data_IF_130295514882
#
_entry.id   IF_130295514882
#
_cell.length_a   1.000
_cell.length_b   1.000
_cell.length_c   1.000
_cell.angle_alpha   90.00
_cell.angle_beta   90.00
_cell.angle_gamma   90.00
#
_symmetry.space_group_name_H-M   'P 1'
#
loop_
_entity.id
_entity.type
_entity.pdbx_description
1 polymer ?
#
# COMPACT_ATOMS: atom_id res chain seq x y z
N UNK A 1 -4.08 7.91 -19.99
CA UNK A 1 -4.51 6.60 -20.11
C UNK A 1 -4.84 6.32 -18.54
N UNK A 2 -5.79 6.52 -18.26
CA UNK A 2 -6.58 6.72 -16.53
C UNK A 2 -6.30 5.51 -16.06
N UNK A 3 -5.66 5.36 -14.50
CA UNK A 3 -6.00 4.52 -13.99
C UNK A 3 -7.14 3.53 -13.57
N UNK A 4 -7.48 2.15 -13.33
CA UNK A 4 -8.19 1.62 -13.76
C UNK A 4 -9.43 1.92 -12.38
N UNK A 5 -10.23 0.87 -12.03
CA UNK A 5 -11.68 1.40 -11.28
C UNK A 5 -11.67 1.27 -9.82
N UNK A 6 -12.34 2.35 -9.24
CA UNK A 6 -11.88 2.51 -8.06
C UNK A 6 -12.51 1.23 -7.33
N UNK A 7 -11.43 0.39 -6.36
CA UNK A 7 -11.59 -0.84 -5.69
C UNK A 7 -11.63 -0.59 -4.12
N UNK A 8 -13.21 -0.72 -3.91
CA UNK A 8 -13.40 -0.85 -2.56
C UNK A 8 -12.77 -2.04 -1.81
N UNK A 9 -11.93 -1.31 -0.86
CA UNK A 9 -11.15 -2.45 0.13
C UNK A 9 -11.60 -2.61 1.29
N UNK A 10 -12.26 -3.67 1.81
CA UNK A 10 -13.14 -3.25 3.47
C UNK A 10 -11.77 -3.92 4.22
N UNK A 11 -11.56 -3.53 5.59
CA UNK A 11 -10.71 -4.13 6.31
C UNK A 11 -11.55 -3.98 7.65
N UNK A 12 -12.55 -4.88 8.38
CA UNK A 12 -12.73 -4.68 9.65
C UNK A 12 -12.17 -5.66 10.18
N UNK A 13 -11.68 -5.62 11.56
CA UNK A 13 -11.14 -6.71 12.67
C UNK A 13 -12.03 -6.59 14.21
N UNK A 14 -12.74 -7.54 14.71
CA UNK A 14 -13.03 -7.66 16.24
C UNK A 14 -12.24 -7.96 17.04
N UNK A 15 -13.04 -7.95 18.72
CA UNK A 15 -12.62 -7.92 19.77
C UNK A 15 -13.34 -9.42 20.31
N UNK A 16 -12.28 -10.36 20.21
CA UNK A 16 -12.57 -11.27 21.77
C UNK A 16 -11.45 -10.34 22.04
N UNK A 17 -11.99 -10.53 23.65
CA UNK A 17 -11.17 -9.53 24.86
C UNK A 17 -9.43 -9.54 24.51
N UNK A 18 -9.25 -8.17 24.15
CA UNK A 18 -7.72 -7.33 23.97
C UNK A 18 -7.12 -7.84 22.42
N UNK A 19 -7.66 -8.04 21.27
CA UNK A 19 -7.46 -7.74 19.81
C UNK A 19 -7.95 -6.52 19.35
N UNK A 20 -7.32 -5.81 19.57
CA UNK A 20 -7.68 -4.19 18.49
C UNK A 20 -6.56 -4.51 16.87
N UNK A 21 -6.74 -4.13 16.06
CA UNK A 21 -6.23 -3.96 14.41
C UNK A 21 -5.86 -2.69 13.99
N UNK A 22 -4.95 -1.98 13.57
CA UNK A 22 -4.56 -1.16 12.91
C UNK A 22 -3.38 -1.35 11.96
N UNK A 23 -3.89 -0.67 10.71
CA UNK A 23 -3.09 -0.19 10.18
C UNK A 23 -1.87 1.00 10.56
N UNK A 24 -0.49 0.51 10.16
CA UNK A 24 0.41 1.19 10.66
C UNK A 24 0.71 2.85 10.02
N UNK A 25 0.01 3.50 10.78
CA UNK A 25 0.70 5.08 10.40
C UNK A 25 1.57 5.51 11.73
N UNK A 26 2.96 5.65 11.33
CA UNK A 26 3.66 5.93 12.42
C UNK A 26 3.78 6.27 13.78
N UNK A 27 4.22 5.66 14.62
CA UNK A 27 4.53 6.79 16.14
C UNK A 27 5.72 6.28 16.54
N UNK A 28 6.46 6.67 16.53
CA UNK A 28 8.48 6.13 17.02
C UNK A 28 8.04 5.42 18.45
N UNK A 29 7.23 5.13 19.44
CA UNK A 29 7.34 4.68 20.52
C UNK A 29 7.03 2.90 20.56
N UNK A 30 6.29 2.68 19.33
CA UNK A 30 6.20 1.57 19.25
C UNK A 30 7.24 0.27 19.16
N UNK A 31 8.42 0.72 18.80
CA UNK A 31 9.50 -0.42 18.19
C UNK A 31 9.86 -0.91 18.98
N UNK A 32 9.78 -0.70 20.78
CA UNK A 32 10.35 -1.97 21.94
C UNK A 32 9.86 -3.14 22.45
N UNK A 33 8.42 -3.14 21.60
CA UNK A 33 7.90 -4.56 21.91
C UNK A 33 7.05 -5.32 20.41
N UNK A 34 7.52 -4.61 19.54
CA UNK A 34 6.88 -4.98 18.13
C UNK A 34 7.49 -6.53 17.63
N UNK A 35 8.42 -6.95 17.74
CA UNK A 35 9.50 -8.07 17.40
C UNK A 35 8.51 -9.59 17.38
N UNK A 36 7.18 -9.33 18.23
CA UNK A 36 6.80 -10.83 18.44
C UNK A 36 5.49 -11.35 18.34
N UNK A 37 4.71 -10.36 17.90
CA UNK A 37 3.30 -10.60 18.12
C UNK A 37 2.80 -11.20 16.49
N UNK A 38 2.70 -12.49 17.65
CA UNK A 38 1.49 -13.56 16.33
C UNK A 38 0.58 -12.91 15.28
N UNK A 39 1.47 -13.02 14.12
CA UNK A 39 0.57 -12.43 12.51
C UNK A 39 0.28 -13.67 11.65
N UNK A 40 -0.83 -13.40 11.06
CA UNK A 40 -0.83 -14.38 10.01
C UNK A 40 -1.56 -13.49 8.54
N UNK A 41 -1.47 -13.97 7.18
CA UNK A 41 -1.80 -13.16 6.37
C UNK A 41 -2.92 -14.15 5.55
N UNK A 42 -3.36 -14.12 4.90
CA UNK A 42 -4.19 -14.36 4.08
C UNK A 42 -4.06 -13.78 2.74
N UNK A 43 -3.69 -14.01 1.56
CA UNK A 43 -3.81 -13.02 0.05
C UNK A 43 -4.26 -14.39 -0.51
N UNK A 44 -5.32 -13.32 -1.64
CA UNK A 44 -5.91 -14.93 -2.91
C UNK A 44 -5.33 -13.57 -3.97
N UNK A 45 -4.83 -13.54 -5.16
CA UNK A 45 -5.18 -12.76 -5.80
C UNK A 45 -5.16 -13.28 -7.49
N UNK A 46 -6.05 -13.17 -8.32
CA UNK A 46 -6.79 -13.86 -9.42
C UNK A 46 -7.23 -12.56 -10.53
N UNK A 47 -8.10 -13.00 -11.36
CA UNK A 47 -9.13 -11.87 -11.81
C UNK A 47 -10.87 -12.45 -12.15
N UNK A 48 -11.58 -11.00 -12.08
CA UNK A 48 -13.06 -10.93 -11.62
C UNK A 48 -13.37 -10.33 -13.27
N UNK A 49 -14.36 -11.06 -14.18
CA UNK A 49 -14.83 -10.85 -15.65
C UNK A 49 -13.44 -10.52 -16.51
N UNK A 50 -12.41 -11.33 -16.15
CA UNK A 50 -11.17 -10.57 -16.81
C UNK A 50 -10.36 -9.34 -16.71
N UNK A 51 -10.62 -8.92 -15.58
CA UNK A 51 -10.00 -7.75 -14.65
C UNK A 51 -8.86 -8.31 -13.62
N UNK A 52 -7.64 -8.06 -13.37
CA UNK A 52 -6.58 -8.34 -12.34
C UNK A 52 -7.58 -8.00 -10.90
N UNK A 53 -7.46 -9.05 -10.25
CA UNK A 53 -8.50 -8.92 -8.82
C UNK A 53 -7.51 -9.63 -7.60
N UNK A 54 -7.50 -8.82 -6.31
CA UNK A 54 -6.85 -8.90 -5.11
C UNK A 54 -7.42 -8.73 -3.97
N UNK A 55 -7.49 -9.86 -3.06
CA UNK A 55 -8.22 -9.90 -1.79
C UNK A 55 -7.23 -10.44 -0.68
N UNK A 56 -7.25 -9.71 0.63
CA UNK A 56 -6.59 -10.78 1.90
C UNK A 56 -7.15 -9.99 3.29
N UNK A 57 -6.83 -10.81 3.99
CA UNK A 57 -7.31 -11.18 5.57
C UNK A 57 -6.15 -11.11 6.23
N UNK A 58 -5.50 -10.16 7.21
CA UNK A 58 -4.60 -10.14 8.41
C UNK A 58 -5.21 -10.79 9.59
N UNK A 59 -5.28 -11.47 10.69
CA UNK A 59 -5.18 -11.92 11.75
C UNK A 59 -4.17 -11.74 12.38
N UNK A 60 -4.06 -11.14 13.92
CA UNK A 60 -3.09 -10.14 14.44
C UNK A 60 -3.22 -10.20 15.81
N UNK A 61 -2.14 -11.03 16.63
CA UNK A 61 -2.40 -10.88 17.89
C UNK A 61 -1.62 -9.01 19.09
N UNK A 62 -2.71 -8.81 19.57
CA UNK A 62 -2.32 -7.55 20.14
C UNK A 62 -1.19 -7.96 21.64
N UNK A 63 -0.54 -7.13 21.88
CA UNK A 63 0.58 -6.79 23.58
C UNK A 63 -0.45 -7.13 24.10
N UNK A 64 -1.89 -6.52 24.41
CA UNK A 64 -2.33 -7.02 25.47
C UNK A 64 -3.00 -8.11 25.54
N UNK A 65 -3.02 -9.21 24.87
CA UNK A 65 -3.82 -10.08 24.75
C UNK A 65 -2.96 -11.18 25.62
N UNK A 66 -4.10 -11.51 26.52
CA UNK A 66 -3.05 -12.92 27.59
C UNK A 66 -2.76 -13.88 27.25
N UNK A 67 -2.39 -15.07 27.91
CA UNK A 67 -1.89 -16.54 27.07
C UNK A 67 -2.63 -17.59 26.14
N UNK A 68 -4.35 -17.17 26.80
CA UNK A 68 -5.17 -17.76 26.28
C UNK A 68 -5.33 -17.42 24.85
N UNK A 69 -5.08 -16.04 24.38
CA UNK A 69 -5.54 -15.84 23.56
C UNK A 69 -4.58 -16.50 22.26
N UNK A 70 -3.61 -17.00 22.05
CA UNK A 70 -2.93 -17.94 21.71
C UNK A 70 -3.77 -19.21 20.83
N UNK A 71 -4.38 -20.08 22.22
CA UNK A 71 -5.72 -20.94 21.62
C UNK A 71 -6.34 -20.19 20.26
N UNK A 72 -7.12 -19.44 21.17
CA UNK A 72 -8.01 -18.74 20.28
C UNK A 72 -7.70 -18.30 18.63
N UNK A 73 -5.73 -18.02 19.02
CA UNK A 73 -5.53 -16.96 17.83
C UNK A 73 -5.41 -18.41 16.91
N UNK A 74 -4.83 -19.54 16.87
CA UNK A 74 -4.46 -20.79 16.35
C UNK A 74 -6.36 -21.13 15.69
N UNK A 75 -7.42 -21.35 16.31
CA UNK A 75 -9.14 -21.43 15.90
C UNK A 75 -8.80 -20.55 14.71
N UNK A 76 -8.85 -19.26 15.48
CA UNK A 76 -9.12 -18.64 14.19
C UNK A 76 -8.97 -18.46 12.89
N UNK A 77 -7.06 -18.76 12.96
CA UNK A 77 -6.48 -19.22 11.37
C UNK A 77 -6.66 -20.36 10.97
N UNK A 78 -7.36 -21.49 11.83
CA UNK A 78 -7.97 -23.25 11.32
C UNK A 78 -9.29 -22.15 10.24
N UNK A 79 -9.88 -21.54 10.94
CA UNK A 79 -11.34 -21.21 9.93
C UNK A 79 -10.86 -20.27 9.36
N UNK A 80 -10.10 -19.08 8.93
CA UNK A 80 -9.35 -18.39 7.90
C UNK A 80 -8.85 -18.93 6.60
N UNK A 81 -8.30 -20.25 7.48
CA UNK A 81 -8.07 -21.16 6.20
C UNK A 81 -8.86 -21.72 5.31
N UNK A 82 -10.21 -21.99 5.54
CA UNK A 82 -11.41 -22.41 4.92
C UNK A 82 -11.92 -20.94 3.78
N UNK A 83 -11.26 -20.08 3.74
CA UNK A 83 -11.60 -19.00 2.56
C UNK A 83 -11.10 -19.67 1.44
N UNK A 84 -11.93 -19.50 0.43
CA UNK A 84 -11.47 -19.88 -1.16
C UNK A 84 -11.34 -18.56 -1.43
N UNK A 85 -9.96 -18.38 -2.79
CA UNK A 85 -9.95 -17.58 -3.05
C UNK A 85 -11.43 -16.75 -4.64
N UNK A 86 -12.21 -17.56 -5.04
CA UNK A 86 -13.37 -16.76 -5.56
C UNK A 86 -13.87 -16.13 -4.10
N UNK A 87 -14.35 -17.22 -2.88
CA UNK A 87 -14.96 -16.24 -1.90
C UNK A 87 -14.30 -14.51 -1.99
N UNK A 88 -12.59 -14.81 -1.04
CA UNK A 88 -12.17 -13.63 -1.39
C UNK A 88 -12.24 -12.60 -2.37
N UNK A 89 -12.36 -12.81 -3.08
CA UNK A 89 -12.17 -11.73 -4.36
C UNK A 89 -13.94 -11.32 -4.39
N UNK A 90 -15.10 -12.03 -4.57
CA UNK A 90 -16.24 -11.93 -5.09
C UNK A 90 -17.40 -11.33 -4.29
N UNK A 91 -17.12 -11.69 -2.78
CA UNK A 91 -17.68 -11.93 -2.17
C UNK A 91 -17.41 -9.99 -1.13
N UNK A 92 -18.90 -9.61 -0.43
CA UNK A 92 -18.84 -8.56 0.35
C UNK A 92 -17.69 -8.67 1.59
N UNK A 93 -16.95 -8.20 2.03
CA UNK A 93 -16.20 -8.09 3.18
C UNK A 93 -17.06 -8.66 4.22
N UNK A 94 -18.18 -7.75 4.60
CA UNK A 94 -19.46 -8.31 5.77
C UNK A 94 -19.68 -9.59 5.67
N UNK A 95 -20.16 -10.09 4.63
CA UNK A 95 -20.50 -11.38 4.34
C UNK A 95 -19.33 -12.31 4.58
N UNK A 96 -17.75 -12.17 4.28
CA UNK A 96 -17.26 -13.11 4.55
C UNK A 96 -16.92 -13.40 5.87
N UNK A 97 -16.37 -11.90 6.52
CA UNK A 97 -16.64 -12.04 8.21
C UNK A 97 -17.88 -12.86 8.89
N UNK A 98 -19.14 -12.49 8.53
CA UNK A 98 -20.09 -13.20 9.22
C UNK A 98 -20.36 -14.95 8.87
N UNK A 99 -19.56 -14.99 7.31
CA UNK A 99 -19.36 -16.73 7.36
C UNK A 99 -18.50 -17.70 8.11
N UNK A 100 -16.79 -16.84 8.37
CA UNK A 100 -15.91 -17.10 8.80
C UNK A 100 -15.90 -16.88 10.08
N UNK A 101 -16.84 -15.98 10.71
CA UNK A 101 -16.67 -15.27 12.58
C UNK A 101 -18.21 -15.49 12.89
N UNK A 102 -19.47 -15.82 12.35
CA UNK A 102 -20.54 -15.85 13.19
C UNK A 102 -20.65 -16.49 14.82
N UNK A 103 -20.10 -17.53 14.94
CA UNK A 103 -19.89 -18.09 16.37
C UNK A 103 -19.16 -17.11 16.97
N UNK A 104 -18.16 -16.21 16.85
CA UNK A 104 -17.35 -15.66 16.98
C UNK A 104 -17.90 -14.30 18.29
N UNK A 105 -17.35 -13.29 19.27
CA UNK A 105 -17.47 -12.46 18.92
C UNK A 105 -17.13 -11.57 18.43
N UNK A 106 -17.73 -10.72 17.65
CA UNK A 106 -17.39 -10.09 16.26
C UNK A 106 -17.80 -8.54 16.43
N UNK A 107 -16.84 -7.12 16.94
CA UNK A 107 -17.06 -6.13 16.54
C UNK A 107 -16.73 -5.54 14.81
N UNK A 108 -17.65 -4.85 14.39
CA UNK A 108 -17.34 -4.33 12.98
C UNK A 108 -16.91 -2.85 13.27
N UNK A 109 -16.19 -2.52 12.93
CA UNK A 109 -15.53 -1.13 12.80
C UNK A 109 -15.38 -0.51 11.09
N UNK A 110 -15.85 0.66 10.78
CA UNK A 110 -16.51 1.61 9.62
C UNK A 110 -15.28 1.29 8.84
N UNK A 111 -15.55 1.12 7.42
CA UNK A 111 -14.38 0.23 6.52
C UNK A 111 -13.68 1.72 6.13
N UNK A 112 -12.45 1.79 5.70
CA UNK A 112 -11.35 2.62 5.39
C UNK A 112 -10.53 2.34 3.66
N UNK A 113 -11.37 3.37 2.99
CA UNK A 113 -10.84 2.93 1.51
C UNK A 113 -9.57 3.05 1.31
N UNK A 114 -8.93 2.44 0.41
CA UNK A 114 -7.45 1.75 0.25
C UNK A 114 -7.32 2.32 -1.15
N UNK A 115 -6.57 3.33 -1.16
CA UNK A 115 -6.16 3.43 -3.05
C UNK A 115 -4.56 3.09 -3.38
N UNK A 116 -3.64 2.80 -4.25
CA UNK A 116 -2.70 3.18 -4.61
C UNK A 116 -2.39 4.42 -4.60
N UNK A 117 -1.12 5.16 -3.57
CA UNK A 117 -0.74 6.23 -3.65
C UNK A 117 1.10 6.59 -3.90
N UNK A 118 1.43 7.05 -5.07
CA UNK A 118 3.07 6.91 -4.88
C UNK A 118 2.88 8.78 -5.14
N UNK A 119 4.22 8.77 -4.60
CA UNK A 119 4.32 10.18 -3.95
C UNK A 119 5.42 10.72 -4.58
N UNK A 120 5.91 9.95 -5.73
CA UNK A 120 6.61 10.54 -7.18
C UNK A 120 5.89 11.95 -7.55
N UNK A 121 6.67 13.15 -8.03
CA UNK A 121 6.06 14.29 -8.72
C UNK A 121 6.96 14.87 -9.62
N UNK A 122 6.86 15.42 -10.49
CA UNK A 122 7.36 16.24 -11.40
C UNK A 122 8.60 17.06 -10.78
N UNK A 123 8.08 17.98 -9.96
CA UNK A 123 8.97 18.68 -9.02
C UNK A 123 10.09 17.91 -8.21
N UNK A 124 9.89 16.51 -7.90
CA UNK A 124 10.71 15.88 -7.29
C UNK A 124 11.72 15.23 -8.56
N UNK A 125 11.42 14.40 -9.90
CA UNK A 125 12.25 14.78 -10.66
C UNK A 125 13.29 15.73 -11.15
N UNK A 126 12.55 16.99 -10.63
CA UNK A 126 13.15 18.22 -11.28
C UNK A 126 14.66 19.01 -10.55
N UNK A 127 14.30 17.85 -9.43
CA UNK A 127 15.29 18.05 -8.44
C UNK A 127 16.57 17.40 -8.61
N UNK A 128 16.18 15.73 -8.64
CA UNK A 128 16.92 14.91 -9.72
C UNK A 128 18.04 15.48 -10.47
N UNK A 129 17.30 15.91 -11.42
CA UNK A 129 17.91 16.58 -12.67
C UNK A 129 18.87 17.66 -12.07
N UNK A 130 18.63 19.11 -11.27
CA UNK A 130 19.55 19.98 -10.64
C UNK A 130 20.34 19.30 -9.97
N UNK A 131 20.44 18.43 -9.71
CA UNK A 131 21.62 17.07 -8.60
C UNK A 131 22.82 16.51 -9.63
N UNK A 132 22.66 16.39 -11.15
CA UNK A 132 23.43 15.74 -12.12
C UNK A 132 23.99 16.85 -12.57
N UNK A 133 25.34 16.52 -12.95
CA UNK A 133 26.53 17.58 -13.67
C UNK A 133 25.88 18.06 -15.32
N UNK A 134 26.35 19.29 -15.82
CA UNK A 134 25.96 20.07 -16.49
C UNK A 134 26.29 19.37 -17.94
N UNK A 135 27.30 18.50 -18.18
CA UNK A 135 27.69 17.11 -18.76
C UNK A 135 26.98 16.04 -19.45
N UNK A 136 26.55 15.50 -18.31
CA UNK A 136 25.48 14.51 -18.34
C UNK A 136 24.31 15.09 -19.30
N UNK A 137 23.40 15.61 -18.37
CA UNK A 137 22.79 16.23 -18.92
C UNK A 137 22.47 16.74 -20.60
N UNK A 138 23.48 17.17 -20.48
CA UNK A 138 24.25 17.96 -21.94
C UNK A 138 24.03 16.46 -23.16
N UNK A 139 25.13 15.57 -22.28
CA UNK A 139 25.33 14.38 -23.34
C UNK A 139 23.76 13.80 -23.59
N UNK A 140 22.97 13.96 -22.79
CA UNK A 140 21.94 12.90 -22.91
C UNK A 140 20.80 13.76 -24.06
N UNK A 141 20.93 15.12 -23.91
CA UNK A 141 20.04 15.65 -24.38
C UNK A 141 20.64 15.85 -25.95
N UNK A 142 21.79 15.65 -26.44
CA UNK A 142 22.85 15.74 -27.74
C UNK A 142 21.85 14.21 -28.11
N UNK A 143 22.21 13.70 -27.46
CA UNK A 143 21.73 12.09 -28.05
C UNK A 143 19.91 11.86 -28.57
N UNK A 144 19.46 11.95 -27.54
CA UNK A 144 18.30 11.72 -27.29
C UNK A 144 16.98 12.98 -28.06
N UNK A 145 17.61 14.29 -27.21
CA UNK A 145 16.97 15.53 -27.88
C UNK A 145 16.10 16.10 -26.35
N UNK A 146 15.74 15.15 -25.73
CA UNK A 146 14.91 14.36 -24.41
C UNK A 146 15.29 14.04 -23.70
N UNK A 147 14.87 14.06 -21.80
CA UNK A 147 15.41 13.42 -20.45
C UNK A 147 14.17 13.28 -20.29
N UNK A 148 14.24 11.25 -20.37
CA UNK A 148 12.69 10.89 -19.42
C UNK A 148 13.15 10.09 -18.27
N UNK A 149 12.76 10.57 -17.22
CA UNK A 149 12.41 10.06 -15.68
C UNK A 149 11.32 8.89 -15.76
N UNK A 150 11.67 7.59 -15.36
CA UNK A 150 10.49 6.87 -15.04
C UNK A 150 10.34 6.30 -13.77
N UNK A 151 9.49 6.43 -12.59
CA UNK A 151 9.02 5.64 -11.44
C UNK A 151 9.28 4.68 -11.54
N UNK A 152 10.17 4.16 -10.88
CA UNK A 152 10.16 2.32 -10.68
C UNK A 152 8.99 2.02 -9.52
N UNK A 153 8.71 2.77 -8.90
CA UNK A 153 7.02 2.36 -7.97
C UNK A 153 5.90 2.51 -8.73
N UNK A 154 5.73 3.36 -9.57
CA UNK A 154 4.59 3.66 -10.46
C UNK A 154 4.38 3.22 -11.74
N UNK A 155 5.98 3.69 -12.72
CA UNK A 155 5.49 3.38 -14.31
C UNK A 155 5.44 4.85 -14.71
N UNK A 156 5.07 6.03 -13.75
CA UNK A 156 4.71 6.99 -14.07
C UNK A 156 6.45 7.95 -14.87
N UNK A 157 5.75 8.38 -16.35
CA UNK A 157 7.06 8.54 -16.95
C UNK A 157 7.19 10.34 -16.95
N UNK A 158 8.24 11.04 -16.21
CA UNK A 158 7.91 12.21 -16.64
C UNK A 158 9.23 13.13 -17.65
N UNK A 159 9.12 13.61 -18.87
CA UNK A 159 9.80 14.01 -19.90
C UNK A 159 10.06 15.57 -19.73
N UNK A 160 11.13 15.96 -19.79
CA UNK A 160 12.10 16.71 -19.98
C UNK A 160 12.61 17.19 -21.14
N UNK A 161 12.36 18.47 -21.99
CA UNK A 161 13.31 18.76 -22.87
C UNK A 161 14.36 19.78 -23.06
N UNK A 162 15.05 19.97 -23.41
CA UNK A 162 16.08 21.38 -23.50
C UNK A 162 15.61 22.60 -22.65
N UNK A 163 14.48 22.99 -23.19
CA UNK A 163 14.11 24.47 -22.96
C UNK A 163 13.44 24.43 -21.60
N UNK A 164 12.99 23.08 -21.57
CA UNK A 164 12.55 22.83 -19.99
C UNK A 164 13.59 23.41 -18.97
N UNK A 165 14.97 22.29 -19.10
CA UNK A 165 15.89 22.02 -18.44
C UNK A 165 16.42 23.24 -18.36
N UNK A 166 16.73 24.23 -19.27
CA UNK A 166 17.19 25.44 -19.56
C UNK A 166 16.48 26.32 -18.47
N UNK A 167 15.02 26.48 -18.48
CA UNK A 167 14.56 27.08 -18.17
C UNK A 167 14.47 26.95 -16.26
N UNK A 168 14.42 25.48 -15.79
CA UNK A 168 14.57 25.41 -14.27
C UNK A 168 15.70 25.51 -13.74
N UNK A 169 17.15 25.55 -14.57
CA UNK A 169 18.00 26.06 -14.19
C UNK A 169 18.53 27.22 -13.71
N UNK A 170 17.46 28.70 -14.98
CA UNK A 170 17.72 29.71 -14.54
C UNK A 170 16.77 30.13 -13.39
N UNK A 171 15.57 29.37 -12.99
CA UNK A 171 14.96 29.47 -11.64
C UNK A 171 15.47 28.87 -10.82
N UNK A 172 16.16 28.18 -10.51
CA UNK A 172 17.07 27.69 -9.24
C UNK A 172 18.40 28.39 -9.25
N UNK A 173 19.16 29.04 -9.96
CA UNK A 173 19.99 30.20 -10.02
C UNK A 173 19.66 31.68 -9.30
N UNK A 174 18.17 32.20 -9.51
CA UNK A 174 17.47 33.09 -9.31
C UNK A 174 16.74 33.25 -8.07
N UNK A 175 17.22 31.34 -7.45
CA UNK A 175 16.89 31.44 -6.02
C UNK A 175 17.49 31.28 -5.34
N UNK A 176 19.27 31.30 -5.27
CA UNK A 176 20.40 31.01 -4.84
C UNK A 176 21.03 32.60 -4.33
N UNK A 177 19.91 33.94 -4.85
CA UNK A 177 21.16 35.30 -4.62
C UNK A 177 19.51 36.06 -4.18
#
# INVERSE_FOLDING_TARGET
>A
MPCGPDVETNLAISSANHLKVRFIQQSHDYFKQAEQLQTRLFIHSGEINGEPAAGGILLQVLPSAGIESQHQFDHLVQLTATIKGEELLTLEPKEILHRLYHEEDVTLYDPQLVAFHCSCSKKRCENILLSLCDEDIEHILHERGEIDIECEFCGAVYLFNKQYIEELKRIKKQQIH
#
